data_IF_890406786631
#
_entry.id   IF_890406786631
#
_cell.length_a   1.000
_cell.length_b   1.000
_cell.length_c   1.000
_cell.angle_alpha   90.00
_cell.angle_beta   90.00
_cell.angle_gamma   90.00
#
_symmetry.space_group_name_H-M   'P 1'
#
loop_
_entity.id
_entity.type
_entity.pdbx_description
1 polymer ?
#
# COMPACT_ATOMS: atom_id res chain seq x y z
N UNK A 1 -19.29 -26.74 6.80
CA UNK A 1 -18.13 -27.79 6.13
C UNK A 1 -17.51 -27.23 5.16
N UNK A 2 -16.32 -26.82 5.04
CA UNK A 2 -15.21 -26.05 4.28
C UNK A 2 -15.86 -27.35 2.83
N UNK A 3 -15.51 -26.74 1.90
CA UNK A 3 -15.47 -27.30 0.29
C UNK A 3 -14.31 -28.04 0.21
N UNK A 4 -13.32 -28.00 1.18
CA UNK A 4 -12.17 -28.75 1.19
C UNK A 4 -11.83 -29.40 1.94
N UNK A 5 -12.07 -30.63 2.76
CA UNK A 5 -11.76 -30.73 4.60
C UNK A 5 -9.88 -30.73 5.21
N UNK A 6 -9.77 -30.18 4.71
CA UNK A 6 -8.26 -29.46 5.18
C UNK A 6 -8.48 -28.10 6.48
N UNK A 7 -8.84 -28.21 7.45
CA UNK A 7 -9.43 -27.17 8.23
C UNK A 7 -7.96 -25.85 8.89
N UNK A 8 -7.09 -26.52 8.63
CA UNK A 8 -6.04 -25.81 9.08
C UNK A 8 -5.26 -24.41 8.24
N UNK A 9 -5.56 -24.38 7.01
CA UNK A 9 -4.56 -23.80 5.97
C UNK A 9 -5.67 -22.53 5.28
N UNK A 10 -7.03 -22.50 5.21
CA UNK A 10 -7.86 -21.75 4.70
C UNK A 10 -7.68 -20.35 4.97
N UNK A 11 -7.24 -19.81 6.55
CA UNK A 11 -7.15 -18.66 7.02
C UNK A 11 -5.56 -17.66 6.47
N UNK A 12 -4.50 -18.77 6.20
CA UNK A 12 -3.57 -18.30 5.91
C UNK A 12 -3.39 -17.84 4.11
N UNK A 13 -4.33 -18.44 3.45
CA UNK A 13 -5.00 -19.27 2.17
C UNK A 13 -5.70 -17.91 1.77
N UNK A 14 -6.55 -17.09 2.37
CA UNK A 14 -7.54 -15.99 2.42
C UNK A 14 -6.49 -14.88 2.96
N UNK A 15 -5.66 -14.57 4.11
CA UNK A 15 -4.96 -13.51 4.27
C UNK A 15 -4.13 -13.27 2.48
N UNK A 16 -3.07 -14.20 2.47
CA UNK A 16 -2.53 -14.30 1.40
C UNK A 16 -2.89 -13.65 0.33
N UNK A 17 -3.76 -14.43 -0.60
CA UNK A 17 -4.81 -14.01 -1.89
C UNK A 17 -5.22 -12.64 -1.21
N UNK A 18 -5.86 -12.33 -0.46
CA UNK A 18 -6.43 -10.52 -0.46
C UNK A 18 -5.05 -9.91 -0.05
N UNK A 19 -4.48 -9.97 0.59
CA UNK A 19 -2.56 -9.44 0.28
C UNK A 19 -2.33 -8.93 -1.27
N UNK A 20 -2.46 -9.98 -1.61
CA UNK A 20 -1.99 -9.89 -2.94
C UNK A 20 -3.09 -8.99 -3.44
N UNK A 21 -4.18 -9.48 -3.95
CA UNK A 21 -5.61 -8.67 -4.62
C UNK A 21 -5.40 -7.01 -4.37
N UNK A 22 -4.71 -6.70 -2.66
CA UNK A 22 -4.73 -5.36 -2.48
C UNK A 22 -3.75 -4.93 -2.95
N UNK A 23 -2.21 -5.32 -3.27
CA UNK A 23 -0.90 -4.78 -3.57
C UNK A 23 -1.47 -4.66 -5.25
N UNK A 24 -2.20 -6.00 -5.73
CA UNK A 24 -2.43 -5.11 -7.72
C UNK A 24 -3.37 -4.09 -7.22
N UNK A 25 -4.11 -4.50 -6.58
CA UNK A 25 -5.23 -2.69 -6.80
C UNK A 25 -4.39 -1.58 -6.62
N UNK A 26 -3.83 -0.93 -5.55
CA UNK A 26 -2.97 0.16 -5.75
C UNK A 26 -2.16 -0.19 -6.65
N UNK A 27 -1.19 -0.93 -7.17
CA UNK A 27 -0.45 -0.86 -8.41
C UNK A 27 -0.96 -0.54 -9.47
N UNK A 28 -2.58 -1.00 -9.87
CA UNK A 28 -3.23 -0.74 -11.39
C UNK A 28 -3.68 0.27 -10.75
N UNK A 29 -3.79 1.24 -10.07
CA UNK A 29 -4.73 2.29 -9.46
C UNK A 29 -3.02 3.54 -9.91
N UNK A 30 -1.89 3.02 -9.63
CA UNK A 30 -0.53 4.09 -10.20
C UNK A 30 -0.65 3.63 -12.11
N UNK A 31 -0.71 2.77 -11.82
CA UNK A 31 -0.70 2.55 -13.63
C UNK A 31 -1.70 2.65 -14.57
N UNK A 32 -2.74 3.35 -13.63
CA UNK A 32 -3.85 3.93 -14.79
C UNK A 32 -3.65 5.65 -14.68
N UNK A 33 -2.18 5.90 -14.38
CA UNK A 33 -1.86 7.40 -15.31
C UNK A 33 -2.58 8.25 -14.99
N UNK A 34 -4.05 8.43 -13.93
CA UNK A 34 -4.23 9.56 -13.66
C UNK A 34 -4.05 11.17 -12.85
N UNK A 35 -3.99 11.50 -14.24
CA UNK A 35 -3.96 13.13 -13.45
C UNK A 35 -4.38 14.28 -13.75
N UNK A 36 -4.60 15.25 -12.31
CA UNK A 36 -5.29 16.05 -12.15
C UNK A 36 -4.92 17.70 -12.48
N UNK A 37 -5.62 18.35 -12.85
CA UNK A 37 -5.22 19.85 -12.83
C UNK A 37 -4.86 20.36 -11.54
N UNK A 38 -3.55 21.19 -12.04
CA UNK A 38 -3.44 21.91 -10.29
C UNK A 38 -3.56 23.02 -9.91
N UNK A 39 -4.73 23.44 -10.96
CA UNK A 39 -5.28 25.17 -11.34
C UNK A 39 -6.91 24.91 -10.72
N UNK A 40 -7.14 25.79 -9.19
CA UNK A 40 -8.60 24.96 -8.75
C UNK A 40 -9.66 25.10 -9.18
N UNK A 41 -9.69 26.27 -10.59
CA UNK A 41 -10.69 26.52 -11.60
C UNK A 41 -11.11 25.27 -13.01
N UNK A 42 -10.00 24.80 -12.93
CA UNK A 42 -9.90 23.79 -14.01
C UNK A 42 -10.31 22.36 -13.47
N UNK A 43 -9.42 22.00 -12.29
CA UNK A 43 -9.97 20.80 -11.79
C UNK A 43 -9.82 19.36 -12.64
N UNK A 44 -9.25 19.70 -14.14
CA UNK A 44 -9.49 18.54 -15.19
C UNK A 44 -8.94 17.51 -14.53
N UNK A 45 -9.59 16.15 -14.50
CA UNK A 45 -8.88 15.01 -14.70
C UNK A 45 -8.73 14.02 -15.99
N UNK A 46 -7.27 13.41 -16.47
CA UNK A 46 -7.53 12.87 -17.50
C UNK A 46 -6.49 11.56 -17.50
N UNK A 47 -6.39 10.86 -18.70
CA UNK A 47 -5.50 9.70 -18.67
C UNK A 47 -4.99 10.34 -19.79
N UNK A 48 -4.87 11.06 -20.58
CA UNK A 48 -4.22 11.97 -21.66
C UNK A 48 -3.16 12.73 -21.30
N UNK A 49 -1.96 12.33 -21.64
CA UNK A 49 -0.60 12.98 -21.00
C UNK A 49 -0.30 13.78 -22.46
N UNK A 50 -0.22 15.12 -21.80
CA UNK A 50 -0.10 16.17 -23.01
C UNK A 50 1.49 16.34 -23.35
N UNK A 51 1.57 16.45 -24.58
CA UNK A 51 3.11 16.72 -25.46
C UNK A 51 3.44 18.16 -25.19
N UNK A 52 3.11 18.82 -24.49
CA UNK A 52 2.76 20.23 -24.31
C UNK A 52 3.69 20.39 -22.67
N UNK A 53 4.94 21.37 -22.27
CA UNK A 53 5.67 21.55 -20.97
C UNK A 53 6.85 20.38 -21.10
N UNK A 54 7.77 20.98 -20.34
CA UNK A 54 9.05 20.14 -20.25
C UNK A 54 9.04 18.63 -19.87
N UNK A 55 8.06 18.59 -19.47
CA UNK A 55 7.58 16.90 -19.11
C UNK A 55 6.20 16.60 -19.74
N UNK A 56 6.33 17.52 -20.92
CA UNK A 56 4.32 16.72 -21.04
C UNK A 56 3.39 17.30 -19.94
N UNK A 57 3.64 17.88 -18.82
CA UNK A 57 3.10 17.97 -17.65
C UNK A 57 2.22 19.51 -18.09
N UNK A 58 1.58 20.27 -19.01
CA UNK A 58 1.20 20.86 -19.08
C UNK A 58 -0.59 20.88 -19.59
N UNK A 59 -1.36 21.35 -18.55
CA UNK A 59 -2.96 20.80 -18.80
C UNK A 59 -3.61 21.10 -20.68
N UNK A 60 -4.09 20.24 -20.70
CA UNK A 60 -4.51 19.99 -21.75
C UNK A 60 -5.74 20.65 -22.16
N UNK A 61 -6.60 21.78 -21.14
CA UNK A 61 -7.87 21.95 -21.18
C UNK A 61 -7.26 23.57 -22.05
N UNK A 62 -8.08 23.91 -22.88
CA UNK A 62 -8.14 24.90 -23.90
C UNK A 62 -8.11 26.43 -22.46
N UNK A 63 -7.34 27.15 -22.98
CA UNK A 63 -7.09 28.44 -21.80
C UNK A 63 -6.70 28.18 -20.65
N UNK A 64 -6.58 27.07 -20.16
CA UNK A 64 -5.71 26.54 -18.73
C UNK A 64 -4.69 26.90 -18.93
N UNK A 65 -3.71 27.59 -18.16
CA UNK A 65 -2.11 27.69 -18.04
C UNK A 65 -1.77 26.56 -17.23
N UNK A 66 -2.42 26.08 -16.12
CA UNK A 66 -2.01 25.15 -14.97
C UNK A 66 -1.53 23.97 -15.67
N UNK A 67 -0.75 23.29 -14.47
CA UNK A 67 0.22 22.11 -14.98
C UNK A 67 -0.84 20.89 -14.35
N UNK A 68 -0.55 19.62 -14.76
CA UNK A 68 -1.00 18.12 -14.25
C UNK A 68 -0.38 17.88 -13.44
N UNK A 69 -0.81 16.61 -12.29
CA UNK A 69 0.07 16.04 -11.45
C UNK A 69 -0.64 14.53 -11.55
N UNK A 70 -0.11 13.96 -10.65
CA UNK A 70 -0.17 12.22 -10.50
C UNK A 70 -1.39 12.29 -9.45
N UNK A 71 -2.83 11.82 -10.12
CA UNK A 71 -3.78 11.63 -8.81
C UNK A 71 -3.36 10.85 -7.59
N UNK A 72 -2.76 9.76 -8.02
CA UNK A 72 -1.96 8.84 -7.04
C UNK A 72 -0.52 8.46 -7.73
N UNK A 73 0.59 9.56 -6.67
CA UNK A 73 1.63 9.05 -6.82
C UNK A 73 2.50 8.49 -6.42
N UNK A 74 3.72 8.01 -6.96
CA UNK A 74 4.99 7.21 -6.53
C UNK A 74 4.86 7.22 -5.39
N UNK A 75 5.21 8.65 -4.58
CA UNK A 75 5.18 8.39 -3.38
C UNK A 75 4.05 7.33 -2.28
N UNK A 76 2.67 8.06 -3.06
CA UNK A 76 1.53 7.18 -2.29
C UNK A 76 1.33 5.65 -2.64
N UNK A 77 2.04 5.32 -4.18
CA UNK A 77 2.19 4.04 -3.82
C UNK A 77 2.89 3.62 -2.99
N UNK A 78 4.16 4.14 -2.61
CA UNK A 78 5.71 3.54 -2.07
C UNK A 78 5.09 3.31 -0.78
N UNK A 79 4.17 4.39 -0.05
CA UNK A 79 3.72 4.36 1.34
C UNK A 79 2.60 3.44 1.65
N UNK A 80 1.76 2.99 0.46
CA UNK A 80 1.13 1.85 0.71
C UNK A 80 1.86 0.73 0.64
N UNK A 81 2.42 0.66 0.13
CA UNK A 81 3.11 -0.78 -0.38
C UNK A 81 4.01 -1.02 1.28
N UNK A 82 4.68 0.11 1.89
CA UNK A 82 5.48 0.18 3.00
C UNK A 82 4.56 0.16 4.07
N UNK A 83 3.29 0.49 4.23
CA UNK A 83 1.91 -0.18 4.71
C UNK A 83 1.87 -1.04 5.27
N UNK A 84 1.52 -1.70 3.89
CA UNK A 84 1.23 -3.68 3.87
C UNK A 84 2.62 -4.00 4.46
N UNK A 85 4.10 -3.98 4.20
CA UNK A 85 4.97 -4.38 4.42
C UNK A 85 4.80 -4.47 5.73
N UNK A 86 4.72 -3.15 7.22
CA UNK A 86 4.44 -2.70 8.14
C UNK A 86 3.44 -3.84 9.26
N UNK A 87 2.35 -4.18 8.27
CA UNK A 87 0.97 -4.65 9.09
C UNK A 87 1.70 -6.38 9.28
N UNK A 88 2.85 -6.80 8.54
CA UNK A 88 2.98 -8.49 8.51
C UNK A 88 4.67 -8.08 9.08
N UNK A 89 5.26 -7.17 9.68
CA UNK A 89 6.45 -7.36 10.31
C UNK A 89 6.03 -7.54 11.79
N UNK A 90 6.38 -8.47 11.81
CA UNK A 90 6.21 -9.00 13.71
C UNK A 90 7.28 -8.13 14.29
N UNK A 91 8.59 -8.38 14.19
CA UNK A 91 9.73 -7.23 14.73
C UNK A 91 9.26 -6.33 14.30
N UNK A 92 9.54 -5.16 13.57
CA UNK A 92 8.98 -3.98 13.63
C UNK A 92 7.88 -3.71 14.92
N UNK A 93 6.75 -4.86 14.53
CA UNK A 93 5.49 -4.32 15.41
C UNK A 93 6.15 -4.45 17.11
N UNK A 94 6.90 -5.60 17.45
CA UNK A 94 7.09 -5.42 18.78
C UNK A 94 8.34 -4.67 19.06
N UNK A 95 9.11 -4.10 18.17
CA UNK A 95 9.66 -3.07 19.09
C UNK A 95 9.21 -1.69 18.95
N UNK A 96 8.05 -1.33 18.11
CA UNK A 96 6.94 -0.41 18.24
C UNK A 96 6.71 -0.42 19.70
N UNK A 97 5.98 -1.83 20.47
CA UNK A 97 5.50 -1.82 21.21
C UNK A 97 6.31 -1.77 22.70
N UNK A 98 7.68 -1.98 22.53
CA UNK A 98 8.27 -1.79 23.42
C UNK A 98 8.78 0.03 23.62
N UNK A 99 8.91 0.44 22.46
CA UNK A 99 8.62 1.90 22.97
C UNK A 99 7.83 2.56 23.22
N UNK A 100 6.71 2.44 22.92
CA UNK A 100 5.71 2.62 23.40
C UNK A 100 5.54 2.43 24.94
N UNK A 101 5.37 1.04 25.08
CA UNK A 101 5.76 0.95 26.90
C UNK A 101 6.79 1.67 27.57
N UNK A 102 8.27 2.06 26.96
CA UNK A 102 8.75 2.89 27.64
C UNK A 102 8.50 4.38 27.81
N UNK A 103 7.32 5.06 26.66
CA UNK A 103 7.04 6.24 26.79
C UNK A 103 5.91 6.54 27.78
N UNK A 104 5.03 5.44 28.12
CA UNK A 104 4.02 5.56 28.97
C UNK A 104 3.84 4.68 30.28
N UNK A 105 4.72 4.52 30.93
CA UNK A 105 4.85 3.50 32.14
C UNK A 105 3.56 3.47 32.83
N UNK A 106 2.93 2.88 32.67
CA UNK A 106 1.22 2.71 33.43
C UNK A 106 0.18 2.16 32.59
N UNK A 107 0.60 2.08 30.98
CA UNK A 107 -1.01 2.13 30.12
C UNK A 107 0.20 1.08 29.62
N UNK A 108 0.46 -0.48 29.49
CA UNK A 108 1.24 -1.46 29.00
C UNK A 108 0.48 -1.53 27.73
N UNK A 109 1.27 -2.05 27.05
CA UNK A 109 0.36 -3.09 25.86
C UNK A 109 0.89 -4.14 25.98
N UNK A 110 -0.08 -5.23 26.22
CA UNK A 110 0.22 -6.38 26.42
C UNK A 110 0.09 -7.23 24.81
N UNK A 111 1.39 -7.87 24.44
CA UNK A 111 1.48 -8.59 22.88
C UNK A 111 0.49 -9.78 23.35
N UNK A 112 -0.21 -10.15 22.90
CA UNK A 112 -0.74 -11.63 22.27
C UNK A 112 0.17 -12.71 21.63
N UNK A 113 -0.26 -13.70 22.33
CA UNK A 113 0.63 -14.83 22.08
C UNK A 113 0.29 -15.42 20.46
N UNK A 114 1.51 -15.03 19.35
CA UNK A 114 1.66 -15.85 17.99
C UNK A 114 2.33 -16.64 17.58
N UNK A 115 1.25 -17.59 17.83
CA UNK A 115 1.63 -19.08 16.83
C UNK A 115 3.05 -19.31 15.80
N UNK A 116 3.47 -20.22 16.05
CA UNK A 116 4.60 -20.42 15.02
C UNK A 116 4.24 -20.23 13.55
N UNK A 117 3.03 -21.13 12.95
CA UNK A 117 2.62 -21.01 12.33
C UNK A 117 1.65 -19.53 12.09
N UNK A 118 1.76 -18.36 12.51
CA UNK A 118 1.42 -17.42 12.15
C UNK A 118 2.29 -16.42 11.60
N UNK A 119 3.47 -16.53 12.67
CA UNK A 119 4.44 -16.25 12.18
C UNK A 119 5.49 -16.25 10.91
N UNK A 120 5.31 -17.68 10.51
CA UNK A 120 5.61 -18.65 8.95
C UNK A 120 4.82 -17.32 8.01
N UNK A 121 3.54 -17.44 7.90
CA UNK A 121 2.85 -16.94 7.38
C UNK A 121 2.99 -15.17 7.15
N UNK A 122 3.38 -14.61 8.27
CA UNK A 122 3.69 -13.32 8.34
C UNK A 122 4.81 -13.01 7.14
N UNK A 123 6.07 -13.71 7.58
CA UNK A 123 7.57 -13.64 7.21
C UNK A 123 7.07 -14.45 5.48
N UNK A 124 6.45 -14.96 4.83
CA UNK A 124 6.18 -15.41 3.89
C UNK A 124 5.48 -13.96 2.82
N UNK A 125 4.48 -13.82 3.83
CA UNK A 125 3.65 -12.42 2.98
C UNK A 125 4.77 -10.73 3.18
N UNK A 126 5.39 -10.69 4.04
CA UNK A 126 6.86 -9.96 3.86
C UNK A 126 7.22 -10.28 2.74
N UNK A 127 7.94 -11.52 2.44
CA UNK A 127 8.89 -11.43 1.24
C UNK A 127 8.24 -11.32 0.22
N UNK A 128 6.93 -11.63 -0.60
CA UNK A 128 5.76 -11.04 -1.34
C UNK A 128 5.54 -9.73 -1.49
N UNK A 129 5.68 -8.87 -0.46
CA UNK A 129 6.04 -7.44 -0.67
C UNK A 129 7.17 -6.97 -0.98
N UNK A 130 8.01 -7.70 -0.04
CA UNK A 130 9.47 -7.27 -0.76
C UNK A 130 9.98 -7.19 -1.77
N UNK A 131 9.54 -8.19 -2.83
CA UNK A 131 9.53 -8.98 -4.05
C UNK A 131 8.87 -7.50 -4.92
N UNK A 132 7.81 -7.20 -4.54
CA UNK A 132 6.74 -5.91 -5.17
C UNK A 132 7.44 -4.70 -5.10
N UNK A 133 8.05 -4.31 -3.70
CA UNK A 133 9.03 -3.10 -3.91
C UNK A 133 10.11 -2.70 -4.79
N UNK A 134 10.80 -4.29 -4.96
CA UNK A 134 11.89 -4.01 -5.47
C UNK A 134 12.16 -4.45 -6.49
N UNK A 135 10.88 -4.82 -7.42
CA UNK A 135 10.82 -4.92 -8.97
C UNK A 135 10.43 -3.81 -9.95
#
# INVERSE_FOLDING_TARGET
>A
RGLYGQVGDDFASLVSNRMHLAIRDCTRRYYQGWVVCTEGLCSSRTQKQSLRGRRGDACSVTGCRGTVCMEYSDSALYTQLKYYESLVDVNHALDNIQKENARQPGQEITVGALSDSHRDLFAKLCVQIREVLHS
#
